data_IF_995694512293
#
_entry.id   IF_995694512293
#
_cell.length_a   1.000
_cell.length_b   1.000
_cell.length_c   1.000
_cell.angle_alpha   90.00
_cell.angle_beta   90.00
_cell.angle_gamma   90.00
#
_symmetry.space_group_name_H-M   'P 1'
#
loop_
_entity.id
_entity.type
_entity.pdbx_description
1 polymer ?
#
# COMPACT_ATOMS: atom_id res chain seq x y z
N UNK A 1 -2.96 -46.85 -20.42
CA UNK A 1 -2.11 -45.80 -19.88
C UNK A 1 -2.43 -44.48 -20.14
N UNK A 2 -3.06 -43.79 -19.11
CA UNK A 2 -3.37 -42.37 -19.84
C UNK A 2 -3.08 -41.32 -18.18
N UNK A 3 -1.82 -41.00 -18.72
CA UNK A 3 -1.12 -39.65 -17.61
C UNK A 3 -1.98 -38.71 -17.48
N UNK A 4 -3.10 -38.13 -16.52
CA UNK A 4 -3.31 -37.03 -16.62
C UNK A 4 -2.33 -35.90 -15.95
N UNK A 5 -2.28 -34.72 -16.21
CA UNK A 5 -1.24 -34.15 -15.49
C UNK A 5 -2.85 -33.33 -14.93
N UNK A 6 -2.06 -33.37 -13.83
CA UNK A 6 -3.16 -32.63 -12.47
C UNK A 6 -2.83 -30.73 -11.93
N UNK A 7 -2.62 -29.92 -12.86
CA UNK A 7 -2.52 -28.85 -12.66
C UNK A 7 -3.53 -28.11 -11.55
N UNK A 8 -2.63 -27.80 -10.42
CA UNK A 8 -3.22 -27.60 -8.80
C UNK A 8 -2.97 -26.29 -8.43
N UNK A 9 -3.77 -25.28 -9.30
CA UNK A 9 -4.06 -23.74 -9.24
C UNK A 9 -5.30 -23.64 -8.36
N UNK A 10 -5.82 -23.34 -7.18
CA UNK A 10 -6.94 -22.60 -6.82
C UNK A 10 -6.35 -21.86 -5.31
N UNK A 11 -6.22 -20.40 -5.71
CA UNK A 11 -6.21 -20.18 -4.38
C UNK A 11 -7.57 -19.13 -3.94
N UNK A 12 -7.89 -19.37 -2.54
CA UNK A 12 -8.99 -18.78 -2.19
C UNK A 12 -8.98 -18.83 -0.66
N UNK A 13 -8.49 -17.96 0.20
CA UNK A 13 -8.42 -17.93 1.69
C UNK A 13 -8.69 -16.16 1.72
N UNK A 14 -10.08 -16.05 1.48
CA UNK A 14 -11.05 -15.04 2.06
C UNK A 14 -11.11 -15.22 3.07
N UNK A 15 -11.01 -14.94 4.55
CA UNK A 15 -11.91 -14.41 5.60
C UNK A 15 -11.40 -12.72 5.53
N UNK A 16 -12.62 -12.31 5.31
CA UNK A 16 -14.06 -11.42 5.93
C UNK A 16 -13.33 -11.63 7.76
N UNK A 17 -13.54 -10.30 8.01
CA UNK A 17 -14.14 -9.63 8.77
C UNK A 17 -14.40 -8.10 8.72
N UNK A 18 -15.60 -7.66 8.46
CA UNK A 18 -15.52 -6.15 8.38
C UNK A 18 -15.98 -6.08 9.72
N UNK A 19 -15.61 -5.30 10.22
CA UNK A 19 -16.60 -4.23 11.64
C UNK A 19 -15.72 -2.67 11.93
N UNK A 20 -16.18 -1.92 11.72
CA UNK A 20 -16.68 -0.68 12.75
C UNK A 20 -16.75 0.60 11.84
N UNK A 21 -18.02 1.04 11.19
CA UNK A 21 -18.00 2.41 10.62
C UNK A 21 -18.52 3.16 11.61
N UNK A 22 -17.24 4.09 12.42
CA UNK A 22 -18.08 5.08 13.43
C UNK A 22 -16.70 6.34 13.72
N UNK A 23 -15.86 5.99 13.30
CA UNK A 23 -14.75 7.05 13.00
C UNK A 23 -13.77 6.96 12.46
N UNK A 24 -14.07 6.69 10.93
CA UNK A 24 -13.08 6.42 9.90
C UNK A 24 -12.55 7.92 9.71
N UNK A 25 -13.31 9.37 9.48
CA UNK A 25 -13.08 10.06 9.09
C UNK A 25 -11.94 10.82 10.23
N UNK A 26 -11.94 10.79 11.34
CA UNK A 26 -10.64 11.49 12.29
C UNK A 26 -9.54 10.90 12.19
N UNK A 27 -9.99 9.44 12.11
CA UNK A 27 -8.93 8.26 11.88
C UNK A 27 -8.01 8.70 10.64
N UNK A 28 -8.97 8.82 9.26
CA UNK A 28 -7.89 8.94 7.84
C UNK A 28 -7.03 10.69 7.98
N UNK A 29 -7.94 11.08 8.45
CA UNK A 29 -7.36 12.65 8.27
C UNK A 29 -5.57 12.56 9.52
N UNK A 30 -5.42 11.89 10.49
CA UNK A 30 -4.41 11.31 11.16
C UNK A 30 -3.64 10.34 10.38
N UNK A 31 -4.16 9.46 9.17
CA UNK A 31 -3.36 8.59 8.93
C UNK A 31 -3.19 8.91 7.14
N UNK A 32 -3.29 10.24 6.93
CA UNK A 32 -3.28 11.02 5.73
C UNK A 32 -1.68 11.93 6.07
N UNK A 33 -1.38 12.52 7.20
CA UNK A 33 -0.83 12.80 7.92
C UNK A 33 0.38 12.01 8.16
N UNK A 34 -0.11 10.89 8.52
CA UNK A 34 1.26 9.72 8.82
C UNK A 34 2.12 9.35 7.09
N UNK A 35 1.21 8.97 6.40
CA UNK A 35 1.21 8.49 5.16
C UNK A 35 2.43 9.42 4.62
N UNK A 36 2.29 11.12 4.60
CA UNK A 36 3.03 11.69 3.90
C UNK A 36 4.25 11.72 4.14
N UNK A 37 4.41 11.47 5.49
CA UNK A 37 5.65 11.50 6.61
C UNK A 37 6.31 10.40 6.18
N UNK A 38 5.62 9.27 6.08
CA UNK A 38 6.23 7.79 6.03
C UNK A 38 7.05 7.26 4.09
N UNK A 39 6.37 8.51 3.68
CA UNK A 39 6.23 8.76 2.19
C UNK A 39 7.80 8.92 2.05
N UNK A 40 8.14 10.38 2.76
CA UNK A 40 9.33 11.21 2.67
C UNK A 40 10.67 10.50 2.85
N UNK A 41 10.46 9.72 3.91
CA UNK A 41 11.42 8.72 4.63
C UNK A 41 11.55 7.34 3.84
N UNK A 42 10.83 6.85 3.07
CA UNK A 42 11.42 6.07 2.14
C UNK A 42 12.08 6.95 0.97
N UNK A 43 11.34 7.77 0.60
CA UNK A 43 12.39 8.31 -0.57
C UNK A 43 13.71 8.85 -0.37
N UNK A 44 14.35 9.37 1.28
CA UNK A 44 15.29 9.54 1.80
C UNK A 44 16.14 8.08 1.86
N UNK A 45 15.75 7.22 2.38
CA UNK A 45 16.31 5.67 2.57
C UNK A 45 16.51 5.23 1.23
N UNK A 46 15.79 5.13 -0.41
CA UNK A 46 15.81 4.98 -0.93
C UNK A 46 16.97 5.61 -1.94
N UNK A 47 17.03 6.84 -1.86
CA UNK A 47 18.39 7.50 -2.21
C UNK A 47 19.55 7.02 -1.61
N UNK A 48 19.63 6.95 -0.06
CA UNK A 48 20.85 6.48 0.45
C UNK A 48 21.45 5.06 0.16
N UNK A 49 20.27 4.52 -0.15
CA UNK A 49 20.73 3.16 -0.46
C UNK A 49 21.15 2.99 -1.71
N UNK A 50 20.14 3.75 -2.85
CA UNK A 50 21.40 3.89 -4.47
C UNK A 50 22.53 4.83 -4.31
N UNK A 51 22.86 5.50 -3.69
CA UNK A 51 24.23 5.76 -3.85
C UNK A 51 25.58 5.07 -2.92
N UNK A 52 24.69 4.01 -2.17
CA UNK A 52 25.68 2.96 -1.55
C UNK A 52 25.60 2.09 -2.70
N UNK A 53 24.83 1.84 -3.82
CA UNK A 53 24.75 0.90 -4.77
C UNK A 53 24.21 -0.30 -4.47
N UNK A 54 23.51 -0.24 -3.62
CA UNK A 54 22.32 -1.32 -2.89
C UNK A 54 20.82 -0.90 -3.80
N UNK A 55 20.83 -1.36 -5.03
CA UNK A 55 20.01 -1.26 -6.33
C UNK A 55 18.59 -1.98 -5.61
N UNK A 56 18.84 -3.09 -5.02
CA UNK A 56 17.60 -3.79 -4.80
C UNK A 56 16.70 -3.13 -3.61
N UNK A 57 17.68 -2.98 -2.51
CA UNK A 57 16.69 -1.91 -1.60
C UNK A 57 15.98 -0.68 -1.67
N UNK A 58 17.18 0.21 -2.30
CA UNK A 58 16.57 0.90 -3.07
C UNK A 58 14.90 0.54 -3.94
N UNK A 59 15.25 -0.02 -4.79
CA UNK A 59 13.68 -0.60 -5.11
C UNK A 59 13.13 -0.74 -4.48
N UNK A 60 12.94 -1.30 -3.28
CA UNK A 60 12.22 -2.25 -2.43
C UNK A 60 11.22 -0.81 -1.08
N UNK A 61 13.00 0.20 -1.63
CA UNK A 61 11.72 1.88 -0.68
C UNK A 61 11.07 2.88 -1.39
N UNK A 62 11.36 2.49 -2.93
CA UNK A 62 10.41 2.95 -3.70
C UNK A 62 9.17 2.44 -3.84
N UNK A 63 9.08 1.33 -3.93
CA UNK A 63 7.94 0.69 -3.59
C UNK A 63 7.00 0.89 -2.34
N UNK A 64 7.65 1.09 -1.49
CA UNK A 64 7.18 1.58 -0.24
C UNK A 64 6.63 3.10 -0.21
N UNK A 65 7.55 3.86 -0.92
CA UNK A 65 7.02 5.15 -0.77
C UNK A 65 5.49 5.39 -1.44
N UNK A 66 5.39 4.17 -2.91
CA UNK A 66 4.48 4.63 -3.72
C UNK A 66 3.56 4.14 -2.76
N UNK A 67 3.61 2.92 -1.93
CA UNK A 67 2.23 2.31 -1.13
C UNK A 67 1.91 3.54 -0.34
N UNK A 68 2.22 4.10 0.53
CA UNK A 68 2.22 5.26 1.14
C UNK A 68 1.01 6.86 0.37
N UNK A 69 2.01 6.88 -0.88
CA UNK A 69 1.77 8.26 -1.92
C UNK A 69 0.27 7.62 -2.26
N UNK A 70 -0.14 6.16 -2.21
CA UNK A 70 -1.44 5.70 -2.84
C UNK A 70 -2.34 6.15 -1.84
N UNK A 71 -1.98 5.44 -0.22
CA UNK A 71 -2.85 5.81 0.93
C UNK A 71 -3.10 7.04 1.09
N UNK A 72 -2.03 7.85 0.97
CA UNK A 72 -2.57 9.63 1.15
C UNK A 72 -3.44 10.01 0.15
N UNK A 73 -3.02 9.76 -0.83
CA UNK A 73 -4.08 10.34 -1.97
C UNK A 73 -5.95 9.68 -2.34
N UNK A 74 -5.39 8.39 -1.73
CA UNK A 74 -7.28 7.61 -1.48
C UNK A 74 -7.93 8.75 -0.34
N UNK A 75 -7.15 9.15 0.29
CA UNK A 75 -7.52 9.94 1.28
C UNK A 75 -8.23 10.79 1.15
N UNK A 76 -8.23 11.57 -0.42
CA UNK A 76 -7.67 13.04 -0.75
C UNK A 76 -8.92 13.20 -1.76
N UNK A 77 -10.02 12.08 -2.22
CA UNK A 77 -10.90 11.83 -3.15
C UNK A 77 -12.07 12.28 -2.52
N UNK A 78 -12.36 13.55 -2.77
CA UNK A 78 -13.76 14.28 -1.62
C UNK A 78 -15.04 13.53 -1.93
N UNK A 79 -16.19 13.66 -0.77
CA UNK A 79 -17.62 13.52 -0.96
C UNK A 79 -17.82 14.32 -2.17
N UNK A 80 -18.60 13.57 -2.95
CA UNK A 80 -19.32 13.79 -4.39
C UNK A 80 -20.04 14.81 -3.81
N UNK A 81 -19.87 16.20 -4.35
CA UNK A 81 -21.01 17.31 -4.68
C UNK A 81 -21.51 16.72 -5.60
N UNK A 82 -23.21 16.19 -4.84
CA UNK A 82 -24.33 16.03 -5.31
C UNK A 82 -25.50 16.94 -4.89
N UNK A 83 -25.57 18.20 -5.34
CA UNK A 83 -26.69 19.33 -5.38
C UNK A 83 -27.20 19.28 -6.38
#
# INVERSE_FOLDING_TARGET
>A
MHDGLKTHMKSNRTKQAARSPSNVNRSQAVKARGAQNQYERYIELARAEAMNGNSVEAENYYQHAEHYLRCATASEHPARAGS
#
